data_IF_265087596231
#
_entry.id   IF_265087596231
#
_cell.length_a   1.000
_cell.length_b   1.000
_cell.length_c   1.000
_cell.angle_alpha   90.00
_cell.angle_beta   90.00
_cell.angle_gamma   90.00
#
_symmetry.space_group_name_H-M   'P 1'
#
loop_
_entity.id
_entity.type
_entity.pdbx_description
1 polymer ?
#
# COMPACT_ATOMS: atom_id res chain seq x y z
N UNK A 1 -30.74 -59.29 -14.49
CA UNK A 1 -29.12 -58.90 -14.53
C UNK A 1 -29.06 -57.85 -15.52
N UNK A 2 -28.27 -56.70 -16.06
CA UNK A 2 -27.36 -56.78 -14.58
C UNK A 2 -27.16 -55.23 -14.53
N UNK A 3 -27.10 -54.52 -13.40
CA UNK A 3 -25.63 -53.77 -12.46
C UNK A 3 -25.24 -52.17 -13.06
N UNK A 4 -25.37 -51.58 -11.48
CA UNK A 4 -24.87 -50.99 -10.58
C UNK A 4 -23.52 -51.13 -11.55
N UNK A 5 -23.07 -49.13 -11.98
CA UNK A 5 -21.90 -48.75 -12.15
C UNK A 5 -21.58 -48.09 -10.86
N UNK A 6 -20.56 -48.74 -10.11
CA UNK A 6 -20.17 -47.92 -9.02
C UNK A 6 -19.67 -46.48 -9.02
N UNK A 7 -19.78 -46.45 -8.18
CA UNK A 7 -19.66 -44.61 -7.19
C UNK A 7 -18.08 -44.78 -6.34
N UNK A 8 -17.05 -44.65 -7.25
CA UNK A 8 -15.93 -44.59 -6.30
C UNK A 8 -14.68 -43.28 -6.48
N UNK A 9 -15.38 -42.37 -6.30
CA UNK A 9 -14.32 -41.56 -6.10
C UNK A 9 -13.51 -41.35 -4.14
N UNK A 10 -12.71 -42.44 -4.00
CA UNK A 10 -12.10 -42.26 -2.99
C UNK A 10 -11.09 -41.11 -3.32
N UNK A 11 -11.37 -40.08 -2.48
CA UNK A 11 -10.09 -39.00 -2.82
C UNK A 11 -9.99 -38.87 -1.59
N UNK A 12 -8.42 -39.52 -1.34
CA UNK A 12 -7.72 -39.25 0.13
C UNK A 12 -7.72 -37.73 0.28
N UNK A 13 -8.53 -37.24 1.17
CA UNK A 13 -8.20 -36.30 2.03
C UNK A 13 -6.77 -35.82 2.84
N UNK A 14 -5.76 -35.76 2.02
CA UNK A 14 -4.80 -35.72 2.49
C UNK A 14 -4.72 -33.50 2.50
N UNK A 15 -4.84 -33.77 3.99
CA UNK A 15 -4.68 -32.41 4.54
C UNK A 15 -3.65 -31.47 4.20
N UNK A 16 -3.66 -30.63 3.78
CA UNK A 16 -2.89 -29.18 4.14
C UNK A 16 -4.17 -28.26 4.39
N UNK A 17 -4.01 -27.54 5.59
CA UNK A 17 -4.50 -26.64 5.81
C UNK A 17 -3.34 -25.45 5.98
N UNK A 18 -3.25 -24.79 4.54
CA UNK A 18 -2.53 -23.74 3.98
C UNK A 18 -3.16 -22.87 4.85
N UNK A 19 -2.24 -22.16 5.96
CA UNK A 19 -2.53 -21.03 6.72
C UNK A 19 -2.17 -20.25 6.03
N UNK A 20 -3.28 -19.26 5.06
CA UNK A 20 -2.64 -18.30 4.08
C UNK A 20 -2.83 -17.15 5.34
N UNK A 21 -1.68 -16.81 5.45
CA UNK A 21 -1.28 -15.81 6.16
C UNK A 21 -1.57 -14.53 4.85
N UNK A 22 -2.00 -13.58 5.62
CA UNK A 22 -2.60 -12.40 5.06
C UNK A 22 -1.08 -11.70 4.44
N UNK A 23 -0.77 -12.20 2.96
CA UNK A 23 0.23 -11.63 2.53
C UNK A 23 0.33 -9.84 2.82
N UNK A 24 -0.52 -9.35 2.55
CA UNK A 24 -1.02 -8.08 2.70
C UNK A 24 -0.54 -7.00 3.85
N UNK A 25 -0.44 -7.56 5.17
CA UNK A 25 0.30 -7.12 6.24
C UNK A 25 1.56 -6.52 6.35
N UNK A 26 2.66 -7.73 6.22
CA UNK A 26 3.88 -7.21 5.96
C UNK A 26 4.39 -6.19 4.50
N UNK A 27 3.76 -6.65 3.97
CA UNK A 27 4.02 -5.63 2.66
C UNK A 27 2.77 -4.42 2.73
N UNK A 28 1.85 -3.97 3.40
CA UNK A 28 1.69 -2.83 4.18
C UNK A 28 2.60 -1.70 4.55
N UNK A 29 3.17 -2.69 5.58
CA UNK A 29 4.02 -1.88 6.47
C UNK A 29 5.56 -1.33 5.99
N UNK A 30 5.92 -2.16 5.15
CA UNK A 30 6.94 -2.05 4.11
C UNK A 30 6.53 -0.60 3.05
N UNK A 31 5.29 -0.89 2.38
CA UNK A 31 4.79 0.46 1.83
C UNK A 31 4.38 1.43 2.07
N UNK A 32 3.73 1.64 3.46
CA UNK A 32 3.76 2.82 4.04
C UNK A 32 5.26 3.47 4.76
N UNK A 33 6.16 2.64 5.03
CA UNK A 33 7.42 3.26 5.58
C UNK A 33 7.88 4.10 4.28
N UNK A 34 8.06 3.14 3.09
CA UNK A 34 8.36 4.17 1.79
C UNK A 34 7.98 5.34 1.31
N UNK A 35 6.06 5.33 1.73
CA UNK A 35 5.34 6.50 1.59
C UNK A 35 6.07 8.07 2.23
N UNK A 36 5.96 7.44 3.84
CA UNK A 36 6.24 8.34 4.70
C UNK A 36 7.47 8.84 4.04
N UNK A 37 8.43 8.32 4.14
CA UNK A 37 9.69 8.82 3.57
C UNK A 37 9.98 9.39 2.32
N UNK A 38 8.92 9.15 1.69
CA UNK A 38 8.77 9.82 0.37
C UNK A 38 8.09 11.48 0.67
N UNK A 39 6.92 11.23 1.38
CA UNK A 39 6.11 12.36 1.91
C UNK A 39 7.26 13.60 2.20
N UNK A 40 7.84 12.89 3.52
CA UNK A 40 8.88 13.93 3.83
C UNK A 40 9.50 14.67 3.24
N UNK A 41 10.71 13.85 2.22
CA UNK A 41 11.14 14.45 1.15
C UNK A 41 10.91 15.55 0.06
N UNK A 42 9.49 14.90 -0.34
CA UNK A 42 8.67 15.71 -0.91
C UNK A 42 8.50 17.11 -0.32
N UNK A 43 8.02 17.07 1.34
CA UNK A 43 7.89 18.19 2.04
C UNK A 43 8.87 19.21 1.90
N UNK A 44 10.19 18.95 2.23
CA UNK A 44 11.58 19.34 2.51
C UNK A 44 11.47 20.07 0.98
N UNK A 45 11.28 19.38 -0.09
CA UNK A 45 11.25 20.13 -1.13
C UNK A 45 10.61 20.95 -1.35
N UNK A 46 9.33 20.92 -0.91
CA UNK A 46 8.16 22.20 -0.96
C UNK A 46 8.85 23.30 -0.59
N UNK A 47 9.23 23.17 0.85
CA UNK A 47 9.58 24.15 1.50
C UNK A 47 11.07 24.55 1.08
N UNK A 48 12.22 24.33 0.55
CA UNK A 48 13.45 24.45 0.21
C UNK A 48 13.09 25.02 -0.68
N UNK A 49 11.71 24.81 -2.08
CA UNK A 49 11.74 25.61 -3.54
C UNK A 49 10.64 26.79 -3.24
N UNK A 50 10.28 26.68 -1.53
CA UNK A 50 9.20 27.56 -1.00
C UNK A 50 7.79 27.54 -2.50
N UNK A 51 7.75 26.30 -2.67
CA UNK A 51 6.08 26.03 -3.33
C UNK A 51 4.81 26.08 -2.54
N UNK A 52 5.19 26.60 -1.67
CA UNK A 52 4.26 27.06 -0.73
C UNK A 52 2.75 26.32 -0.57
N UNK A 53 3.25 24.77 -0.66
CA UNK A 53 2.27 23.77 -0.59
C UNK A 53 1.72 23.68 0.50
N UNK A 54 0.52 23.38 1.02
CA UNK A 54 0.29 23.22 2.82
C UNK A 54 -0.93 22.21 2.95
N UNK A 55 -0.86 21.73 4.10
CA UNK A 55 -2.18 20.62 4.52
C UNK A 55 -1.37 19.74 4.90
N UNK A 56 -2.46 18.76 5.38
CA UNK A 56 -2.24 17.23 6.00
C UNK A 56 -1.01 16.53 5.21
N UNK A 57 -1.46 16.58 3.85
CA UNK A 57 -0.83 16.02 3.09
C UNK A 57 1.25 16.55 3.00
N UNK A 58 0.98 17.63 3.25
CA UNK A 58 2.43 18.55 3.08
C UNK A 58 2.80 18.74 4.73
N UNK A 59 2.54 17.81 5.76
CA UNK A 59 2.93 17.70 6.69
C UNK A 59 4.54 17.49 6.84
N UNK A 60 5.19 17.58 7.77
CA UNK A 60 6.56 17.56 8.04
C UNK A 60 6.42 16.17 8.96
N UNK A 61 5.20 15.69 9.67
CA UNK A 61 5.46 14.52 10.52
C UNK A 61 5.20 13.30 9.63
N UNK A 62 5.99 12.64 9.82
CA UNK A 62 6.30 11.20 9.03
C UNK A 62 5.64 10.26 9.71
N UNK A 63 5.07 10.25 11.16
CA UNK A 63 4.19 9.69 11.93
C UNK A 63 2.61 9.54 11.71
N UNK A 64 2.67 10.85 10.93
CA UNK A 64 1.34 11.10 10.38
C UNK A 64 0.85 10.60 9.24
N UNK A 65 2.68 10.61 7.91
CA UNK A 65 1.92 9.69 6.97
C UNK A 65 2.08 8.53 7.02
N UNK A 66 2.71 7.66 8.32
CA UNK A 66 2.29 6.43 8.57
C UNK A 66 1.07 5.78 8.90
N UNK A 67 0.64 7.20 9.79
CA UNK A 67 -0.80 6.50 10.21
C UNK A 67 -1.81 6.45 9.42
N UNK A 68 -2.11 7.48 8.36
CA UNK A 68 -2.52 7.59 7.18
C UNK A 68 -2.51 6.88 6.34
N UNK A 69 -1.62 6.47 5.75
CA UNK A 69 -0.86 5.27 4.80
C UNK A 69 -1.50 3.78 5.39
N UNK A 70 -1.83 3.65 7.21
CA UNK A 70 -2.22 2.56 7.31
C UNK A 70 -3.44 2.21 7.22
N UNK A 71 -4.50 3.16 7.05
CA UNK A 71 -5.71 3.22 6.47
C UNK A 71 -6.20 3.04 5.22
N UNK A 72 -5.19 3.70 4.13
CA UNK A 72 -5.34 3.62 2.61
C UNK A 72 -5.37 2.45 1.86
N UNK A 73 -5.19 1.94 0.97
CA UNK A 73 -4.90 1.05 -0.42
C UNK A 73 -3.50 1.41 -0.62
N UNK A 74 -2.86 0.62 -1.35
CA UNK A 74 -1.49 0.54 -1.56
C UNK A 74 -1.60 1.29 -3.34
N UNK A 75 -2.60 1.50 -3.59
CA UNK A 75 -2.70 2.50 -5.51
C UNK A 75 -3.33 4.02 -4.29
N UNK A 76 -4.23 4.19 -3.48
CA UNK A 76 -4.31 5.47 -2.92
C UNK A 76 -3.07 6.21 -2.65
N UNK A 77 -2.18 5.74 -1.72
CA UNK A 77 -0.96 6.36 -1.40
C UNK A 77 0.11 6.62 -2.13
N UNK A 78 -0.03 5.14 -3.60
CA UNK A 78 0.96 5.48 -4.11
C UNK A 78 0.45 6.65 -5.54
N UNK A 79 -1.25 7.33 -5.57
CA UNK A 79 -1.63 8.19 -6.62
C UNK A 79 -1.09 9.46 -5.54
N UNK A 80 -0.95 9.78 -4.29
CA UNK A 80 -1.01 10.69 -3.39
C UNK A 80 0.60 11.08 -3.90
N UNK A 81 1.33 10.13 -3.62
CA UNK A 81 2.82 10.05 -3.86
C UNK A 81 3.26 10.87 -5.40
N UNK A 82 2.45 10.42 -5.98
CA UNK A 82 2.57 10.63 -8.17
C UNK A 82 2.39 12.02 -7.82
N UNK A 83 0.86 12.25 -7.02
CA UNK A 83 0.22 13.76 -7.63
C UNK A 83 1.37 14.84 -7.00
N UNK A 84 2.00 14.41 -5.53
CA UNK A 84 2.80 15.25 -4.96
C UNK A 84 3.69 15.69 -5.94
N UNK A 85 4.45 14.78 -6.24
CA UNK A 85 5.38 15.02 -7.66
C UNK A 85 5.30 15.58 -8.55
N UNK A 86 4.15 15.21 -9.06
CA UNK A 86 3.25 16.39 -10.19
C UNK A 86 3.48 18.14 -9.99
N UNK A 87 2.98 18.20 -8.28
CA UNK A 87 2.86 19.43 -7.83
C UNK A 87 4.24 19.96 -7.76
N UNK A 88 5.03 19.62 -7.21
CA UNK A 88 6.33 19.96 -7.06
C UNK A 88 7.13 19.87 -8.72
N UNK A 89 7.43 19.58 -9.32
CA UNK A 89 7.59 20.03 -10.29
C UNK A 89 6.59 20.90 -11.58
N UNK A 90 5.59 21.01 -11.29
CA UNK A 90 4.98 22.29 -11.98
C UNK A 90 5.53 23.56 -11.07
N UNK A 91 5.92 23.44 -9.94
CA UNK A 91 6.27 24.43 -9.06
C UNK A 91 7.27 25.71 -9.87
N UNK A 92 7.78 26.68 -10.13
CA UNK A 92 8.39 27.55 -11.04
C UNK A 92 8.87 28.70 -9.27
N UNK A 93 10.04 28.43 -9.55
CA UNK A 93 10.99 28.92 -7.79
C UNK A 93 10.62 30.21 -8.24
#
# INVERSE_FOLDING_TARGET
>A
MPSLKTVAFVSLAAGVCALAAPRTALAQTAGCAWYADTAIKQQQENEQRRCGFKGAEWSANRQAHLAWCATQSPDSWKAQAQNRQRMLAGCRK
#
